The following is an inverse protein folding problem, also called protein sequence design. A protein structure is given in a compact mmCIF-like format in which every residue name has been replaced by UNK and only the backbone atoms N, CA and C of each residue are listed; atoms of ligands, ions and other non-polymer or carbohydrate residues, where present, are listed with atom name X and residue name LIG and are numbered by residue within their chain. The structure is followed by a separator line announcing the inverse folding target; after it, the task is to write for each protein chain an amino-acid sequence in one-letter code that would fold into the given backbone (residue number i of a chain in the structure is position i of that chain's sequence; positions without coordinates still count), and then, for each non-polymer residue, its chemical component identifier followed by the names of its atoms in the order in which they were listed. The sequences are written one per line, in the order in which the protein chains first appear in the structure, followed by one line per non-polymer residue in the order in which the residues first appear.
data_IF_174664198087
#
_entry.id   IF_174664198087
#
_cell.length_a   1.000
_cell.length_b   1.000
_cell.length_c   1.000
_cell.angle_alpha   90.00
_cell.angle_beta   90.00
_cell.angle_gamma   90.00
#
_symmetry.space_group_name_H-M   'P 1'
#
loop_
_entity.id
_entity.type
_entity.pdbx_description
1 polymer ?
#
# COMPACT_ATOMS: atom_id res chain seq x y z
N UNK A 1 -38.33 -40.29 14.12
CA UNK A 1 -36.94 -39.68 14.60
C UNK A 1 -36.64 -38.12 13.96
N UNK A 2 -37.60 -37.47 15.47
CA UNK A 2 -37.01 -35.77 15.19
C UNK A 2 -35.82 -35.55 15.16
N UNK A 3 -35.34 -35.21 14.30
CA UNK A 3 -33.50 -34.47 14.56
C UNK A 3 -33.77 -33.00 15.04
N UNK A 4 -34.42 -32.92 16.45
CA UNK A 4 -34.26 -31.32 17.29
C UNK A 4 -32.64 -30.22 16.82
N UNK A 5 -32.29 -30.27 15.61
CA UNK A 5 -31.12 -29.02 15.60
C UNK A 5 -31.55 -28.29 16.51
N UNK A 6 -31.21 -28.11 17.63
CA UNK A 6 -30.29 -26.96 18.66
C UNK A 6 -30.68 -26.23 18.03
N UNK A 7 -30.94 -24.83 17.79
CA UNK A 7 -31.45 -23.94 17.16
C UNK A 7 -30.30 -23.21 18.32
N UNK A 8 -29.28 -22.83 18.01
CA UNK A 8 -27.96 -21.93 18.46
C UNK A 8 -28.84 -20.24 18.89
N UNK A 9 -29.23 -20.06 20.21
CA UNK A 9 -29.56 -19.10 20.40
C UNK A 9 -29.16 -17.66 19.63
N UNK A 10 -30.13 -16.93 18.72
CA UNK A 10 -29.78 -15.96 17.98
C UNK A 10 -28.47 -14.66 18.88
N UNK A 11 -28.81 -14.90 20.13
CA UNK A 11 -28.04 -13.57 20.98
C UNK A 11 -27.39 -14.33 20.91
N UNK A 12 -26.60 -15.77 21.24
CA UNK A 12 -25.29 -16.25 21.19
C UNK A 12 -24.36 -16.15 19.83
N UNK A 13 -25.05 -16.23 18.99
CA UNK A 13 -24.16 -15.58 17.57
C UNK A 13 -23.78 -14.31 17.84
N UNK A 14 -25.12 -13.13 17.73
CA UNK A 14 -24.89 -12.08 18.24
C UNK A 14 -23.51 -11.20 19.26
N UNK A 15 -23.87 -12.20 20.36
CA UNK A 15 -22.66 -11.95 21.20
C UNK A 15 -21.38 -12.00 20.78
N UNK A 16 -20.98 -13.38 20.20
CA UNK A 16 -19.76 -13.72 19.28
C UNK A 16 -19.17 -13.14 18.77
N UNK A 17 -20.33 -12.57 17.94
CA UNK A 17 -20.14 -11.21 16.12
C UNK A 17 -19.51 -10.54 16.82
N UNK A 18 -20.06 -9.69 18.57
CA UNK A 18 -19.39 -8.30 18.86
C UNK A 18 -18.21 -8.37 19.62
N UNK A 19 -18.10 -9.85 20.41
CA UNK A 19 -16.96 -10.58 20.83
C UNK A 19 -15.35 -10.63 19.67
N UNK A 20 -15.72 -10.80 18.87
CA UNK A 20 -14.82 -11.32 17.78
C UNK A 20 -14.51 -9.89 16.63
N UNK A 21 -15.02 -8.88 16.84
CA UNK A 21 -15.27 -7.29 16.26
C UNK A 21 -14.23 -6.88 17.29
N UNK A 22 -14.43 -6.97 18.60
CA UNK A 22 -13.84 -6.32 19.14
C UNK A 22 -12.40 -6.55 19.10
N UNK A 23 -12.39 -7.94 19.75
CA UNK A 23 -11.11 -8.62 19.46
C UNK A 23 -10.03 -7.65 17.88
N UNK A 24 -10.86 -8.26 16.79
CA UNK A 24 -10.14 -7.57 15.90
C UNK A 24 -9.88 -6.11 15.62
N UNK A 25 -10.40 -5.12 16.40
CA UNK A 25 -10.08 -3.86 16.41
C UNK A 25 -8.97 -3.46 17.59
N UNK A 26 -9.16 -4.67 18.86
CA UNK A 26 -7.65 -4.33 19.38
C UNK A 26 -6.54 -4.82 18.59
N UNK A 27 -6.44 -6.01 18.00
CA UNK A 27 -5.28 -6.56 17.20
C UNK A 27 -5.26 -5.78 15.96
N UNK A 28 -6.22 -4.96 15.49
CA UNK A 28 -5.91 -4.15 14.06
C UNK A 28 -5.22 -2.82 14.91
N UNK A 29 -5.54 -1.92 16.26
CA UNK A 29 -4.97 -1.23 16.95
C UNK A 29 -3.44 -1.81 16.99
N UNK A 30 -3.01 -2.88 17.95
CA UNK A 30 -1.66 -3.08 18.37
C UNK A 30 -0.84 -3.64 17.47
N UNK A 31 -1.67 -4.51 16.26
CA UNK A 31 -0.16 -4.44 15.07
C UNK A 31 0.50 -3.06 14.62
N UNK A 32 1.56 -2.97 14.97
CA UNK A 32 2.33 -1.68 14.47
C UNK A 32 2.41 -1.54 13.23
N UNK A 33 2.04 -1.34 12.54
CA UNK A 33 1.74 -0.28 10.91
C UNK A 33 2.07 -1.17 9.94
N UNK A 34 2.18 -2.78 10.24
CA UNK A 34 3.01 -3.52 9.69
C UNK A 34 1.84 -3.76 8.35
N UNK A 35 2.37 -3.34 7.31
CA UNK A 35 1.30 -3.43 6.15
C UNK A 35 -0.48 -2.45 6.46
N UNK A 36 0.02 -1.32 6.31
CA UNK A 36 -1.32 -0.43 5.61
C UNK A 36 -0.63 -0.77 4.25
N UNK A 37 -1.60 -2.01 3.94
CA UNK A 37 -1.84 -2.24 2.73
C UNK A 37 -2.86 -0.90 2.30
N UNK A 38 -2.61 -0.20 1.60
CA UNK A 38 -3.14 0.90 1.86
C UNK A 38 -4.54 1.23 1.06
N UNK A 39 -5.61 0.89 1.31
CA UNK A 39 -6.40 2.40 0.92
C UNK A 39 -5.52 3.59 1.43
N UNK A 40 -5.12 4.04 0.73
CA UNK A 40 -4.08 5.60 0.66
C UNK A 40 -5.32 6.04 0.67
N UNK A 41 -6.15 6.80 1.62
CA UNK A 41 -6.70 8.16 1.38
C UNK A 41 -5.96 8.76 0.15
N UNK A 42 -6.68 8.81 -0.63
CA UNK A 42 -5.88 9.78 -2.24
C UNK A 42 -5.68 11.19 -1.58
N UNK A 43 -4.52 11.92 -0.49
CA UNK A 43 -4.37 13.13 -0.46
C UNK A 43 -4.46 14.02 -1.85
N UNK A 44 -5.45 14.83 -1.79
CA UNK A 44 -5.52 15.79 -2.64
C UNK A 44 -4.47 16.69 -3.04
N UNK A 45 -3.71 16.23 -3.87
CA UNK A 45 -2.46 16.82 -3.95
C UNK A 45 -1.29 15.88 -4.50
N UNK A 46 -1.44 14.11 -4.47
CA UNK A 46 -0.12 13.50 -4.94
C UNK A 46 0.41 13.86 -6.04
N UNK A 47 1.75 14.40 -5.85
CA UNK A 47 3.17 14.69 -7.19
C UNK A 47 3.64 13.51 -7.39
N UNK A 48 3.51 13.77 -8.98
CA UNK A 48 4.33 13.07 -10.07
C UNK A 48 5.27 12.33 -9.02
N UNK A 49 6.32 12.34 -8.27
CA UNK A 49 6.88 11.90 -7.43
C UNK A 49 6.30 10.52 -6.76
N UNK A 50 5.30 11.37 -6.07
CA UNK A 50 4.78 10.50 -4.82
C UNK A 50 4.10 8.89 -5.36
N UNK A 51 3.62 9.44 -6.78
CA UNK A 51 3.25 8.43 -7.74
C UNK A 51 3.81 7.05 -8.17
N UNK A 52 5.09 8.06 -8.01
CA UNK A 52 6.13 6.78 -8.58
C UNK A 52 6.72 6.28 -7.06
N UNK A 53 7.05 6.73 -6.35
CA UNK A 53 7.31 6.13 -4.91
C UNK A 53 6.53 5.27 -4.26
N UNK A 54 4.77 5.51 -4.61
CA UNK A 54 3.92 4.53 -4.31
C UNK A 54 4.21 3.11 -5.31
N UNK A 55 4.23 3.14 -6.80
CA UNK A 55 4.84 2.30 -7.39
C UNK A 55 5.92 1.66 -7.07
N UNK A 56 6.73 2.13 -6.71
CA UNK A 56 8.29 1.79 -6.08
C UNK A 56 7.68 0.59 -4.84
N UNK A 57 6.68 0.90 -4.00
CA UNK A 57 6.45 0.43 -2.92
C UNK A 57 5.73 -0.70 -2.85
N UNK A 58 4.59 -0.42 -3.96
CA UNK A 58 4.07 -1.58 -4.13
C UNK A 58 4.76 -2.39 -4.97
N UNK A 59 5.78 -2.63 -5.65
CA UNK A 59 6.53 -3.26 -6.26
C UNK A 59 7.48 -4.09 -5.59
N UNK A 60 8.05 -3.37 -4.86
CA UNK A 60 9.29 -4.08 -3.72
C UNK A 60 10.12 -4.72 -4.64
N UNK A 61 10.49 -4.26 -5.69
CA UNK A 61 11.65 -4.43 -6.19
C UNK A 61 11.98 -3.45 -7.18
N UNK A 62 13.50 -3.64 -7.87
CA UNK A 62 14.19 -2.33 -8.84
C UNK A 62 12.91 -2.72 -9.84
N UNK A 63 12.98 -1.27 -10.24
CA UNK A 63 12.10 -1.16 -11.52
C UNK A 63 12.77 -0.32 -12.12
N UNK A 64 12.77 -0.10 -13.55
CA UNK A 64 13.20 0.84 -14.49
C UNK A 64 12.55 2.21 -14.64
N UNK A 65 12.75 3.17 -14.97
CA UNK A 65 11.92 4.38 -15.18
C UNK A 65 10.82 4.36 -16.29
N UNK A 66 10.84 3.28 -17.24
CA UNK A 66 9.77 2.76 -18.22
C UNK A 66 9.08 2.48 -17.23
N UNK A 67 9.32 1.15 -17.09
CA UNK A 67 8.01 0.42 -15.92
C UNK A 67 7.45 1.71 -15.31
N UNK A 68 8.27 2.20 -14.53
CA UNK A 68 7.19 3.28 -13.54
C UNK A 68 6.65 3.55 -13.79
N UNK A 69 6.75 4.70 -15.11
CA UNK A 69 6.02 5.31 -15.91
C UNK A 69 4.93 4.68 -16.29
N UNK A 70 4.77 3.39 -16.86
CA UNK A 70 3.78 2.66 -17.65
C UNK A 70 2.92 2.29 -16.29
N UNK A 71 3.68 2.00 -15.43
CA UNK A 71 2.42 1.38 -13.99
C UNK A 71 1.61 2.88 -13.69
N UNK A 72 2.51 4.48 -13.88
CA UNK A 72 1.60 5.56 -13.64
C UNK A 72 0.63 5.86 -13.89
N UNK A 73 0.84 5.44 -15.64
CA UNK A 73 -0.46 5.45 -16.20
C UNK A 73 -1.36 4.16 -16.42
N UNK A 74 -1.06 3.43 -15.80
CA UNK A 74 -2.36 2.34 -15.28
C UNK A 74 -2.83 2.16 -14.00
N UNK A 75 -2.63 3.01 -13.42
CA UNK A 75 -2.72 2.72 -11.79
C UNK A 75 -2.98 4.15 -11.57
N UNK A 76 -2.66 5.30 -11.39
CA UNK A 76 -3.38 6.89 -11.58
C UNK A 76 -3.68 7.88 -12.90
N UNK A 77 -3.53 6.80 -13.86
CA UNK A 77 -3.94 7.85 -14.91
C UNK A 77 -3.09 8.88 -15.33
N UNK A 78 -2.07 9.07 -14.57
CA UNK A 78 -1.21 10.15 -15.07
C UNK A 78 0.12 10.21 -16.14
N UNK A 79 -0.08 11.00 -16.97
CA UNK A 79 1.10 10.66 -17.90
C UNK A 79 2.49 11.87 -17.28
N UNK A 80 3.71 10.75 -17.38
CA UNK A 80 4.98 11.47 -16.77
C UNK A 80 6.12 11.69 -18.04
N UNK A 81 6.68 12.46 -17.06
CA UNK A 81 7.67 12.89 -18.46
C UNK A 81 8.56 12.42 -17.92
N UNK A 82 9.95 11.65 -18.92
CA UNK A 82 11.10 10.53 -18.55
C UNK A 82 12.33 11.54 -17.70
N UNK A 83 12.59 12.50 -18.48
CA UNK A 83 13.72 13.27 -17.61
C UNK A 83 13.42 14.33 -16.38
N UNK A 84 11.84 14.92 -16.20
CA UNK A 84 11.33 15.27 -15.13
C UNK A 84 11.93 14.38 -13.95
N UNK A 85 10.79 13.33 -14.26
CA UNK A 85 10.74 12.36 -13.24
C UNK A 85 12.56 11.60 -12.90
N UNK A 86 13.30 11.22 -13.96
CA UNK A 86 14.57 11.05 -12.90
C UNK A 86 15.10 12.24 -12.35
N UNK A 87 15.11 13.92 -12.69
CA UNK A 87 15.63 14.34 -12.41
C UNK A 87 15.23 14.46 -10.41
N UNK A 88 13.40 14.50 -10.54
CA UNK A 88 12.90 14.44 -9.35
C UNK A 88 13.00 13.21 -8.21
N UNK A 89 13.32 12.16 -8.63
CA UNK A 89 13.90 10.96 -7.89
C UNK A 89 15.19 11.29 -7.68
N UNK A 90 15.87 11.28 -8.02
CA UNK A 90 17.32 11.72 -7.79
C UNK A 90 17.09 13.07 -7.02
N UNK A 91 16.60 14.34 -7.05
CA UNK A 91 16.49 14.98 -5.99
C UNK A 91 15.97 14.25 -4.55
N UNK A 92 15.26 13.45 -4.68
CA UNK A 92 14.53 13.06 -3.50
C UNK A 92 15.11 11.51 -2.89
N UNK A 93 15.73 11.05 -3.67
CA UNK A 93 17.35 10.04 -3.37
C UNK A 93 18.05 10.43 -2.17
N UNK A 94 18.11 11.87 -1.37
CA UNK A 94 18.51 12.69 -0.45
C UNK A 94 17.95 13.37 0.57
N UNK A 95 16.26 12.92 0.30
CA UNK A 95 15.36 13.22 0.97
C UNK A 95 14.65 12.23 1.73
N UNK A 96 14.83 11.20 1.08
CA UNK A 96 14.09 9.84 1.57
C UNK A 96 14.92 8.74 1.75
N UNK A 97 15.39 8.22 3.18
CA UNK A 97 15.51 7.59 4.24
C UNK A 97 15.59 6.05 3.15
N UNK A 98 15.85 5.30 2.44
CA UNK A 98 15.53 3.87 1.56
C UNK A 98 15.28 3.75 0.19
N UNK A 99 15.06 5.01 0.05
CA UNK A 99 15.34 5.30 -1.99
C UNK A 99 16.96 5.18 -2.53
N UNK A 100 17.09 4.25 -3.11
CA UNK A 100 18.14 3.59 -3.62
C UNK A 100 18.11 3.33 -5.30
N UNK A 101 19.03 3.70 -5.89
CA UNK A 101 19.70 3.58 -7.84
C UNK A 101 20.49 2.59 -7.63
N UNK A 102 19.58 0.55 -8.30
CA UNK A 102 20.66 0.25 -8.34
C UNK A 102 21.08 -0.24 -9.69
N UNK A 103 20.83 0.37 -10.20
CA UNK A 103 21.47 0.85 -11.96
C UNK A 103 21.04 1.66 -12.51
N UNK A 104 21.31 2.21 -13.93
CA UNK A 104 20.79 3.25 -14.55
C UNK A 104 19.44 3.43 -15.05
N UNK A 105 18.83 4.30 -14.54
CA UNK A 105 17.74 4.30 -14.56
C UNK A 105 16.71 3.59 -14.27
N UNK A 106 17.52 3.06 -12.49
CA UNK A 106 16.50 1.97 -11.88
C UNK A 106 16.69 2.89 -10.72
N UNK A 107 15.23 2.15 -10.25
CA UNK A 107 15.16 2.92 -8.89
C UNK A 107 14.70 1.49 -7.64
N UNK A 108 15.20 1.23 -6.67
CA UNK A 108 14.25 0.78 -5.56
C UNK A 108 14.25 1.33 -4.44
N UNK A 109 12.87 0.93 -3.66
CA UNK A 109 12.29 1.78 -2.10
C UNK A 109 12.58 0.67 -1.40
N UNK A 110 13.59 0.68 -0.74
CA UNK A 110 13.77 -0.34 0.27
C UNK A 110 12.96 -0.09 1.84
N UNK A 111 11.54 -0.18 2.27
CA UNK A 111 10.94 -0.08 3.25
C UNK A 111 11.38 -1.02 4.23
N UNK A 112 12.41 -0.24 5.14
CA UNK A 112 12.87 -0.91 6.41
C UNK A 112 11.70 -0.99 7.61
#
# INVERSE_FOLDING_TARGET
MERSSEKIPEYLLELHESLLLAQLRTIRKLRPAKAKTGKAEVPKGMSHIDMAIDILRRAQRPLHVSEIISRVKTVHGASLDRESLVSALVKKLNRIQGLTRTAPNTFLLTVK
#
